data_IF_577953260399
#
_entry.id   IF_577953260399
#
_cell.length_a   1.000
_cell.length_b   1.000
_cell.length_c   1.000
_cell.angle_alpha   90.00
_cell.angle_beta   90.00
_cell.angle_gamma   90.00
#
_symmetry.space_group_name_H-M   'P 1'
#
loop_
_entity.id
_entity.type
_entity.pdbx_description
1 polymer ?
#
# COMPACT_ATOMS: atom_id res chain seq x y z
N UNK A 1 -15.29 0.62 5.17
CA UNK A 1 -14.03 1.18 5.82
C UNK A 1 -13.84 2.84 6.71
N UNK A 2 -14.48 3.45 6.19
CA UNK A 2 -14.81 4.66 7.15
C UNK A 2 -15.62 4.54 8.58
N UNK A 3 -16.30 3.45 8.81
CA UNK A 3 -17.42 3.01 10.17
C UNK A 3 -16.34 2.25 10.56
N UNK A 4 -15.40 1.54 10.16
CA UNK A 4 -14.61 0.44 10.80
C UNK A 4 -13.50 1.54 11.68
N UNK A 5 -12.83 2.68 10.89
CA UNK A 5 -11.92 3.88 11.36
C UNK A 5 -12.33 4.43 12.53
N UNK A 6 -13.55 5.32 12.30
CA UNK A 6 -14.24 5.68 13.27
C UNK A 6 -14.75 4.83 14.77
N UNK A 7 -15.08 3.75 14.67
CA UNK A 7 -15.24 2.57 15.32
C UNK A 7 -14.29 2.23 16.26
N UNK A 8 -12.99 2.23 15.78
CA UNK A 8 -11.92 1.47 16.60
C UNK A 8 -11.15 2.43 16.63
N UNK A 9 -10.01 2.42 17.62
CA UNK A 9 -8.54 3.07 17.86
C UNK A 9 -7.39 2.60 17.23
N UNK A 10 -7.53 1.54 16.80
CA UNK A 10 -6.20 0.28 15.94
C UNK A 10 -7.09 -0.47 15.14
N UNK A 11 -6.57 0.37 13.51
CA UNK A 11 -7.19 -0.45 12.46
C UNK A 11 -6.05 -0.92 11.58
N UNK A 12 -5.69 -2.39 11.29
CA UNK A 12 -4.94 -2.64 10.54
C UNK A 12 -4.97 -3.25 9.18
N UNK A 13 -4.92 -2.54 7.82
CA UNK A 13 -4.91 -3.03 6.50
C UNK A 13 -3.81 -4.17 6.16
N UNK A 14 -4.27 -5.53 6.33
CA UNK A 14 -3.66 -6.52 5.73
C UNK A 14 -3.63 -7.11 4.95
N UNK A 15 -2.67 -7.67 4.17
CA UNK A 15 -2.45 -8.40 2.81
C UNK A 15 -1.17 -8.50 2.06
N UNK A 16 -1.23 -8.63 0.85
CA UNK A 16 0.15 -8.92 -0.05
C UNK A 16 0.59 -7.84 -0.32
N UNK A 17 2.62 -7.53 -0.46
CA UNK A 17 2.72 -6.81 -1.13
C UNK A 17 2.24 -6.13 -2.34
N UNK A 18 1.81 -4.69 -2.97
CA UNK A 18 1.26 -4.45 -4.00
C UNK A 18 -0.17 -4.36 -3.79
N UNK A 19 -0.81 -4.89 -2.61
CA UNK A 19 -2.78 -5.19 -2.88
C UNK A 19 -2.72 -3.70 -2.80
N UNK A 20 -2.59 -2.68 -2.62
CA UNK A 20 -3.15 -0.91 -2.36
C UNK A 20 -3.42 -0.85 -1.08
N UNK A 21 -2.81 -1.27 -0.32
CA UNK A 21 -3.04 -1.10 0.97
C UNK A 21 -2.89 0.82 1.79
N UNK A 22 -1.48 0.96 1.38
CA UNK A 22 -1.15 2.36 1.55
C UNK A 22 -2.13 3.48 0.67
N UNK A 23 -2.50 2.69 -0.51
CA UNK A 23 -3.43 3.75 -1.33
C UNK A 23 -5.14 3.84 -0.78
N UNK A 24 -5.54 2.23 -0.08
CA UNK A 24 -6.64 2.31 0.94
C UNK A 24 -6.52 3.19 1.80
N UNK A 25 -5.95 3.10 2.09
CA UNK A 25 -5.36 4.11 3.81
C UNK A 25 -5.50 5.60 3.37
N UNK A 26 -5.05 6.39 2.81
CA UNK A 26 -4.78 7.44 2.55
C UNK A 26 -6.88 8.17 1.55
N UNK A 27 -6.90 6.96 0.92
CA UNK A 27 -8.20 7.63 0.31
C UNK A 27 -9.10 7.59 2.10
N UNK A 28 -9.22 6.10 2.55
CA UNK A 28 -10.16 6.21 3.74
C UNK A 28 -9.44 7.61 4.58
N UNK A 29 -8.31 8.26 5.04
CA UNK A 29 -7.75 8.91 5.84
C UNK A 29 -9.04 10.46 5.01
N UNK A 30 -8.73 10.63 3.94
CA UNK A 30 -9.12 11.58 3.46
C UNK A 30 -10.67 11.82 3.59
N UNK A 31 -11.45 10.64 3.81
CA UNK A 31 -13.08 10.45 3.95
C UNK A 31 -13.40 10.94 5.33
N UNK A 32 -12.35 11.25 6.40
CA UNK A 32 -12.40 11.14 7.73
C UNK A 32 -11.27 12.53 8.64
N UNK A 33 -10.49 13.11 7.33
CA UNK A 33 -9.45 14.28 7.71
C UNK A 33 -10.45 15.31 8.71
N UNK A 34 -11.38 15.94 8.60
CA UNK A 34 -12.43 17.22 9.60
C UNK A 34 -12.95 16.43 11.04
N UNK A 35 -12.59 15.22 11.32
CA UNK A 35 -12.63 14.35 12.73
C UNK A 35 -12.04 14.74 13.47
N UNK A 36 -10.61 14.78 12.53
CA UNK A 36 -9.09 14.98 13.61
C UNK A 36 -8.69 16.18 13.71
N UNK A 37 -8.85 17.18 14.74
CA UNK A 37 -8.39 18.26 14.79
C UNK A 37 -7.14 18.73 14.98
N UNK A 38 -5.87 18.19 15.29
CA UNK A 38 -4.64 17.62 15.20
C UNK A 38 -4.24 17.24 14.42
N UNK A 39 -4.98 16.67 13.16
CA UNK A 39 -4.59 16.34 11.75
C UNK A 39 -4.69 14.66 11.30
N UNK A 40 -4.39 14.40 10.66
CA UNK A 40 -3.96 12.91 9.70
C UNK A 40 -2.52 13.17 9.33
N UNK A 41 -1.33 12.03 9.77
CA UNK A 41 -0.44 11.92 9.75
C UNK A 41 0.38 10.88 9.22
N UNK A 42 0.88 11.02 8.45
CA UNK A 42 1.30 9.50 7.66
C UNK A 42 3.01 9.52 8.27
N UNK A 43 3.73 8.72 8.60
CA UNK A 43 4.56 7.84 8.29
C UNK A 43 5.14 7.12 7.91
N UNK A 44 5.91 6.99 6.85
CA UNK A 44 6.41 5.89 5.99
C UNK A 44 7.59 5.12 6.76
N UNK A 45 7.56 4.06 7.30
CA UNK A 45 8.49 3.26 7.49
C UNK A 45 9.21 2.24 6.57
N UNK A 46 8.77 2.42 5.20
CA UNK A 46 9.82 1.93 4.36
C UNK A 46 11.17 1.96 3.97
N UNK A 47 11.28 3.04 4.47
CA UNK A 47 13.10 3.38 4.46
C UNK A 47 13.75 3.23 5.75
N UNK A 48 13.07 2.89 6.34
CA UNK A 48 13.85 2.63 8.20
C UNK A 48 14.16 1.08 7.91
N UNK A 49 15.51 1.06 8.50
CA UNK A 49 15.91 -0.83 8.51
C UNK A 49 16.43 -0.94 9.64
N UNK A 50 16.16 0.00 10.95
CA UNK A 50 16.57 -0.16 12.70
C UNK A 50 15.34 0.24 13.42
N UNK A 51 14.84 -0.66 14.36
CA UNK A 51 13.84 -0.80 14.82
C UNK A 51 14.07 0.79 15.76
N UNK A 52 15.00 0.87 16.37
CA UNK A 52 14.98 2.59 17.41
C UNK A 52 14.87 3.48 16.64
N UNK A 53 14.40 3.53 15.31
CA UNK A 53 14.23 4.54 14.15
C UNK A 53 12.68 5.28 14.51
N UNK A 54 11.46 3.64 15.00
CA UNK A 54 10.55 4.11 14.46
C UNK A 54 9.62 5.24 15.46
N UNK A 55 10.16 5.07 16.79
CA UNK A 55 9.99 6.26 17.53
C UNK A 55 9.93 7.81 16.94
N UNK A 56 11.41 7.67 16.48
CA UNK A 56 11.95 9.03 16.00
C UNK A 56 11.44 9.56 14.87
N UNK A 57 10.63 8.36 13.33
CA UNK A 57 10.16 8.90 12.68
C UNK A 57 8.75 9.44 12.71
N UNK A 58 8.32 9.02 14.19
CA UNK A 58 7.03 9.50 14.40
C UNK A 58 7.32 11.03 14.85
N UNK A 59 8.47 10.89 15.77
CA UNK A 59 8.30 12.57 16.53
C UNK A 59 8.99 13.63 15.15
N UNK A 60 10.24 13.08 14.31
CA UNK A 60 10.31 13.77 13.39
C UNK A 60 8.86 14.26 12.62
N UNK A 61 8.16 13.62 12.03
CA UNK A 61 6.98 13.85 11.42
C UNK A 61 5.44 14.59 12.27
N UNK A 62 5.97 14.33 13.67
CA UNK A 62 4.67 15.14 14.75
C UNK A 62 5.68 16.58 14.81
N UNK A 63 7.02 16.74 14.51
CA UNK A 63 7.72 17.81 14.63
C UNK A 63 7.95 18.10 17.01
N UNK A 64 7.86 16.67 17.07
CA UNK A 64 7.97 16.31 18.56
C UNK A 64 9.64 16.26 18.82
N UNK A 65 10.11 17.45 19.83
CA UNK A 65 11.51 17.54 20.07
C UNK A 65 11.93 16.58 21.26
N UNK A 66 13.48 15.89 20.77
CA UNK A 66 13.78 14.63 21.64
C UNK A 66 14.08 15.40 22.90
N UNK A 67 13.68 14.57 24.12
CA UNK A 67 13.92 15.15 25.68
C UNK A 67 15.12 14.46 25.85
N UNK A 68 16.85 15.06 26.53
CA UNK A 68 17.75 14.28 26.80
C UNK A 68 17.76 13.50 28.29
N UNK A 69 16.59 13.56 29.18
CA UNK A 69 16.09 12.74 30.30
C UNK A 69 14.84 12.06 29.83
N UNK A 70 14.52 11.41 28.76
CA UNK A 70 13.19 10.86 28.56
C UNK A 70 13.55 10.32 27.59
N UNK A 71 13.15 9.00 27.85
CA UNK A 71 12.83 7.61 26.19
C UNK A 71 12.01 8.67 25.12
N UNK A 72 12.25 8.70 23.91
CA UNK A 72 11.38 8.98 22.74
C UNK A 72 9.62 8.92 23.23
N UNK A 73 9.62 7.51 23.02
CA UNK A 73 8.42 6.29 22.98
C UNK A 73 7.43 7.51 24.19
N UNK A 74 8.03 7.82 25.45
CA UNK A 74 7.74 8.27 26.78
C UNK A 74 7.24 9.59 26.24
N UNK A 75 8.05 10.44 25.74
CA UNK A 75 8.08 11.87 25.57
C UNK A 75 6.83 12.42 24.47
N UNK A 76 6.76 11.19 23.41
CA UNK A 76 5.64 10.96 22.26
C UNK A 76 4.27 10.75 23.13
N UNK A 77 4.10 9.77 23.82
CA UNK A 77 3.17 9.57 24.74
C UNK A 77 2.62 10.71 25.74
N UNK A 78 3.08 12.03 26.49
CA UNK A 78 3.40 12.44 27.09
C UNK A 78 2.15 13.64 26.20
N UNK A 79 3.14 14.18 25.39
CA UNK A 79 2.87 15.00 24.38
C UNK A 79 1.33 14.93 23.40
N UNK A 80 1.67 13.68 23.45
CA UNK A 80 0.28 13.30 22.48
C UNK A 80 -1.12 12.88 22.96
N UNK A 81 -0.94 13.18 24.32
CA UNK A 81 -1.77 12.42 25.35
C UNK A 81 -3.07 13.52 24.93
N UNK A 82 -3.15 14.57 25.13
CA UNK A 82 -4.60 15.42 24.46
C UNK A 82 -4.66 15.89 23.03
N UNK A 83 -3.71 14.97 21.76
CA UNK A 83 -4.30 15.23 20.51
C UNK A 83 -5.12 14.29 20.07
N UNK A 84 -6.15 15.19 19.09
CA UNK A 84 -7.33 14.22 18.63
C UNK A 84 -6.91 13.99 17.18
N UNK A 85 -5.67 12.92 16.59
CA UNK A 85 -5.44 12.87 15.42
C UNK A 85 -5.25 11.51 14.99
N UNK A 86 -5.12 11.11 14.24
CA UNK A 86 -4.99 9.85 13.26
C UNK A 86 -3.64 9.79 12.63
N UNK A 87 -3.10 8.42 13.01
CA UNK A 87 -1.38 8.19 12.67
C UNK A 87 -1.66 7.23 11.97
N UNK A 88 -1.31 6.98 10.82
CA UNK A 88 -1.29 6.67 9.77
C UNK A 88 0.12 6.14 9.88
N UNK A 89 0.47 4.37 10.26
CA UNK A 89 2.05 4.22 10.24
C UNK A 89 1.93 2.72 8.56
N UNK A 90 2.71 3.60 7.59
CA UNK A 90 2.47 2.50 6.70
C UNK A 90 3.88 1.67 6.35
N UNK A 91 3.75 0.79 6.25
CA UNK A 91 4.02 -0.84 6.12
C UNK A 91 5.43 -1.05 6.96
N UNK A 92 4.37 -1.32 7.86
CA UNK A 92 5.02 -1.95 9.18
C UNK A 92 5.90 -3.18 9.16
N UNK A 93 5.59 -3.97 7.73
CA UNK A 93 5.78 -5.43 8.30
C UNK A 93 7.08 -6.01 8.73
N UNK A 94 7.93 -5.02 8.42
CA UNK A 94 9.73 -5.32 8.32
C UNK A 94 10.06 -5.11 9.81
N UNK A 95 9.12 -3.96 10.42
CA UNK A 95 9.60 -3.56 11.57
C UNK A 95 8.44 -3.90 12.86
N UNK A 96 7.84 -5.12 12.61
CA UNK A 96 6.24 -5.27 13.10
C UNK A 96 6.42 -5.09 14.64
N UNK A 97 7.71 -5.72 15.50
CA UNK A 97 7.44 -5.64 16.72
C UNK A 97 7.74 -4.06 17.77
N UNK A 98 8.88 -3.60 17.03
CA UNK A 98 8.93 -1.97 17.33
C UNK A 98 7.68 -1.22 17.04
N UNK A 99 7.04 -1.06 16.11
CA UNK A 99 5.91 -1.08 15.46
C UNK A 99 4.78 -0.97 16.73
N UNK A 100 4.77 -2.81 16.74
CA UNK A 100 3.52 -2.94 18.24
C UNK A 100 3.69 -2.56 19.25
N UNK A 101 5.24 -2.37 20.20
CA UNK A 101 5.34 -1.83 21.21
C UNK A 101 5.11 -0.22 21.41
N UNK A 102 5.77 0.67 20.20
CA UNK A 102 4.99 2.12 20.24
C UNK A 102 3.69 2.57 20.25
N UNK A 103 2.84 1.56 19.46
CA UNK A 103 1.11 1.18 18.86
C UNK A 103 0.63 1.15 20.62
N UNK A 104 1.00 0.49 21.13
CA UNK A 104 0.79 -0.33 22.22
C UNK A 104 1.06 0.89 23.74
N UNK A 105 1.78 1.54 23.55
CA UNK A 105 2.22 2.42 24.43
C UNK A 105 1.54 4.21 24.18
N UNK A 106 1.20 4.45 22.96
CA UNK A 106 0.48 4.77 22.79
C UNK A 106 -1.21 5.76 22.81
N UNK A 107 -1.31 3.93 22.66
CA UNK A 107 -2.99 3.69 22.92
C UNK A 107 -3.48 3.62 24.02
N UNK A 108 -2.25 3.29 25.12
CA UNK A 108 -2.23 3.21 26.87
C UNK A 108 -2.38 4.70 26.99
N UNK A 109 -1.75 4.98 26.56
CA UNK A 109 -1.51 6.92 27.17
C UNK A 109 -2.30 7.92 26.28
N UNK A 110 -2.90 7.73 25.55
CA UNK A 110 -3.21 8.84 24.55
C UNK A 110 -4.91 8.53 24.19
N UNK A 111 -6.10 8.20 24.89
CA UNK A 111 -6.89 8.37 24.78
C UNK A 111 -8.16 8.69 23.44
N UNK A 112 -7.62 9.39 22.73
CA UNK A 112 -7.82 10.49 21.34
C UNK A 112 -7.32 10.01 20.57
N UNK A 113 -6.43 9.17 20.21
CA UNK A 113 -5.33 8.82 19.30
C UNK A 113 -6.17 8.19 18.66
N UNK A 114 -6.12 7.80 17.36
CA UNK A 114 -6.12 6.62 16.56
C UNK A 114 -5.20 6.32 15.66
N UNK A 115 -4.55 4.90 15.51
CA UNK A 115 -4.09 4.49 14.60
C UNK A 115 -4.11 3.75 13.53
N UNK A 116 -3.94 4.18 12.40
CA UNK A 116 -4.14 2.85 11.08
C UNK A 116 -2.72 2.50 10.49
N UNK A 117 -2.73 1.10 10.58
CA UNK A 117 -1.90 0.34 10.27
C UNK A 117 -1.87 -0.27 8.83
N UNK A 118 -0.47 -0.38 7.88
CA UNK A 118 -0.13 -1.17 6.79
C UNK A 118 0.84 -1.76 7.05
N UNK A 119 0.07 -3.32 7.11
CA UNK A 119 1.47 -4.44 7.00
C UNK A 119 1.14 -5.89 6.11
N UNK A 120 1.39 -6.87 5.90
CA UNK A 120 1.44 -8.06 5.65
C UNK A 120 0.76 -9.11 6.24
N UNK A 121 0.92 -8.64 8.04
CA UNK A 121 0.55 -9.37 8.95
C UNK A 121 -0.14 -8.48 10.43
N UNK A 122 -0.74 -8.68 11.16
CA UNK A 122 -1.28 -8.32 11.97
C UNK A 122 -0.33 -7.74 12.97
N UNK A 123 -0.52 -6.50 13.50
CA UNK A 123 0.59 -5.99 14.99
C UNK A 123 0.58 -6.76 15.89
N UNK A 124 -0.63 -7.49 16.42
CA UNK A 124 -0.92 -8.57 17.59
C UNK A 124 -0.76 -7.39 18.85
N UNK A 125 -1.45 -6.18 18.89
CA UNK A 125 -1.94 -5.59 19.89
C UNK A 125 -3.27 -6.00 20.44
N UNK A 126 -3.41 -5.06 21.64
CA UNK A 126 -4.60 -5.91 22.09
C UNK A 126 -5.82 -4.44 21.79
N UNK A 127 -7.13 -5.24 21.18
CA UNK A 127 -8.24 -4.11 20.41
C UNK A 127 -7.85 -3.74 18.94
N UNK A 128 -6.74 -4.42 18.81
CA UNK A 128 -6.47 -4.30 16.69
C UNK A 128 -8.03 -4.90 16.46
N UNK A 129 -8.33 -3.86 15.31
CA UNK A 129 -9.32 -4.43 14.25
C UNK A 129 -8.45 -4.56 12.88
N UNK A 130 -8.53 -6.26 12.18
CA UNK A 130 -7.85 -6.27 11.08
C UNK A 130 -8.98 -6.23 10.27
N UNK A 131 -8.49 -5.58 8.96
CA UNK A 131 -9.02 -5.25 8.03
C UNK A 131 -8.48 -6.06 6.50
N UNK A 132 -8.89 -7.29 5.78
CA UNK A 132 -7.90 -8.00 4.65
C UNK A 132 -8.15 -6.93 3.72
N UNK A 133 -7.46 -6.73 2.91
CA UNK A 133 -7.46 -6.10 1.88
C UNK A 133 -7.13 -6.94 0.84
N UNK A 134 -8.24 -7.55 0.15
CA UNK A 134 -8.36 -8.50 -0.90
C UNK A 134 -7.90 -8.12 -2.27
N UNK A 135 -7.17 -8.86 -3.08
CA UNK A 135 -6.47 -8.79 -4.40
C UNK A 135 -7.54 -7.82 -5.17
N UNK A 136 -7.71 -7.60 -6.43
CA UNK A 136 -8.94 -6.92 -7.25
C UNK A 136 -9.17 -8.51 -8.32
N UNK A 137 -10.76 -8.57 -8.06
CA UNK A 137 -11.38 -9.47 -8.54
C UNK A 137 -10.93 -9.73 -10.44
N UNK A 138 -10.78 -11.04 -10.25
CA UNK A 138 -10.03 -11.68 -11.99
C UNK A 138 -11.25 -12.36 -12.40
N UNK A 139 -11.09 -12.38 -13.80
CA UNK A 139 -11.99 -13.29 -14.65
C UNK A 139 -11.58 -14.81 -14.13
N UNK A 140 -12.80 -15.55 -14.06
CA UNK A 140 -12.74 -16.77 -13.95
C UNK A 140 -12.38 -17.55 -14.99
N UNK A 141 -11.91 -19.09 -15.15
CA UNK A 141 -11.17 -19.74 -16.35
C UNK A 141 -12.04 -20.18 -17.35
N UNK A 142 -13.32 -20.46 -16.66
CA UNK A 142 -14.51 -21.23 -17.53
C UNK A 142 -16.05 -20.46 -17.45
N UNK A 143 -16.15 -18.98 -17.06
CA UNK A 143 -17.09 -18.69 -17.31
C UNK A 143 -16.94 -17.06 -18.44
N UNK A 144 -15.98 -16.87 -18.80
CA UNK A 144 -15.44 -15.61 -19.82
C UNK A 144 -15.87 -16.27 -21.35
N UNK A 145 -17.24 -15.46 -22.16
CA UNK A 145 -17.50 -15.65 -23.57
C UNK A 145 -18.01 -14.77 -23.76
N UNK A 146 -17.68 -13.70 -23.34
CA UNK A 146 -17.68 -12.21 -24.16
C UNK A 146 -16.57 -11.12 -23.70
N UNK A 147 -16.01 -9.88 -24.63
CA UNK A 147 -15.12 -8.79 -23.91
C UNK A 147 -15.78 -8.23 -23.10
N UNK A 148 -17.27 -8.20 -23.06
CA UNK A 148 -17.88 -7.26 -22.22
C UNK A 148 -18.38 -7.74 -20.50
N UNK A 149 -18.12 -9.06 -20.84
CA UNK A 149 -17.80 -9.64 -19.19
C UNK A 149 -16.27 -9.28 -18.78
N UNK A 150 -15.30 -9.90 -19.74
CA UNK A 150 -13.68 -9.57 -19.22
C UNK A 150 -13.86 -7.90 -18.33
N UNK A 151 -14.94 -6.82 -19.58
CA UNK A 151 -14.54 -5.78 -18.63
C UNK A 151 -14.83 -5.29 -17.31
N UNK A 152 -15.68 -6.28 -16.73
CA UNK A 152 -16.25 -6.02 -15.55
C UNK A 152 -15.69 -6.50 -14.43
N UNK A 153 -14.46 -7.08 -14.88
CA UNK A 153 -14.03 -6.96 -13.68
C UNK A 153 -12.44 -6.18 -13.07
N UNK A 154 -12.22 -6.15 -11.76
CA UNK A 154 -11.62 -4.85 -11.32
C UNK A 154 -9.65 -4.45 -12.07
N UNK A 155 -9.58 -6.11 -12.33
CA UNK A 155 -8.25 -6.44 -12.51
C UNK A 155 -8.23 -6.17 -13.91
N UNK A 156 -8.93 -5.78 -14.55
CA UNK A 156 -8.72 -5.83 -16.23
C UNK A 156 -9.05 -4.54 -16.62
N UNK A 157 -9.94 -3.85 -15.48
CA UNK A 157 -9.98 -2.33 -15.60
C UNK A 157 -9.40 -1.62 -15.59
N UNK A 158 -8.44 -1.77 -14.24
CA UNK A 158 -7.17 -1.18 -13.76
C UNK A 158 -6.29 -1.49 -15.02
N UNK A 159 -6.06 -3.08 -15.75
CA UNK A 159 -5.36 -2.98 -16.85
C UNK A 159 -5.35 -2.19 -17.56
N UNK A 160 -6.66 -2.18 -18.48
CA UNK A 160 -7.10 -1.49 -20.09
C UNK A 160 -6.50 0.07 -19.22
N UNK A 161 -6.99 0.68 -17.98
CA UNK A 161 -7.07 2.06 -17.86
C UNK A 161 -5.44 2.57 -18.34
N UNK A 162 -4.64 1.79 -17.26
CA UNK A 162 -2.77 1.92 -17.65
C UNK A 162 -2.73 1.44 -18.65
N UNK A 163 -3.09 0.81 -19.38
CA UNK A 163 -2.48 0.22 -21.03
C UNK A 163 -2.65 1.62 -22.06
N UNK A 164 -3.79 2.20 -21.81
CA UNK A 164 -4.41 3.51 -22.44
C UNK A 164 -3.54 4.69 -21.81
N UNK A 165 -3.15 4.70 -20.65
CA UNK A 165 -2.34 5.81 -19.88
C UNK A 165 -0.69 5.73 -20.82
N UNK A 166 -0.16 4.59 -21.39
CA UNK A 166 0.87 4.37 -21.96
C UNK A 166 0.89 4.61 -23.29
N UNK A 167 -0.11 3.43 -23.93
CA UNK A 167 0.02 3.61 -25.85
C UNK A 167 -2.15 4.18 -25.62
N UNK A 168 -1.97 5.24 -26.04
CA UNK A 168 -3.71 6.02 -26.22
C UNK A 168 -3.73 4.86 -27.70
N UNK A 169 -3.68 4.50 -28.16
CA UNK A 169 -4.23 3.48 -29.50
C UNK A 169 -4.72 2.44 -29.12
N UNK A 170 -4.11 1.74 -27.58
CA UNK A 170 -4.54 0.49 -27.10
C UNK A 170 -6.50 0.52 -26.81
N UNK A 171 -6.39 -0.70 -27.62
CA UNK A 171 -7.68 -1.01 -27.88
C UNK A 171 -8.67 -2.22 -26.97
N UNK A 172 -9.54 -2.30 -26.09
CA UNK A 172 -10.16 -3.17 -25.64
C UNK A 172 -10.84 -4.71 -26.74
N UNK A 173 -10.20 -4.87 -27.94
CA UNK A 173 -10.37 -6.19 -29.11
C UNK A 173 -10.58 -6.86 -28.66
N UNK A 174 -11.63 -8.19 -28.57
CA UNK A 174 -11.96 -9.23 -28.04
C UNK A 174 -10.68 -10.09 -28.20
N UNK A 175 -9.46 -10.45 -28.91
CA UNK A 175 -8.77 -10.75 -28.53
C UNK A 175 -7.66 -9.92 -27.61
N UNK A 176 -7.71 -8.72 -27.45
CA UNK A 176 -6.76 -7.92 -26.35
C UNK A 176 -7.51 -8.00 -25.21
N UNK A 177 -8.49 -8.54 -25.35
CA UNK A 177 -9.66 -8.44 -23.97
C UNK A 177 -8.99 -10.27 -23.02
N UNK A 178 -9.00 -11.26 -24.37
CA UNK A 178 -8.74 -12.24 -23.56
C UNK A 178 -7.26 -12.74 -22.60
N UNK A 179 -6.58 -12.02 -23.71
CA UNK A 179 -4.85 -11.76 -23.08
C UNK A 179 -4.54 -11.08 -21.73
N UNK A 180 -5.87 -9.79 -22.21
CA UNK A 180 -5.81 -9.67 -21.10
C UNK A 180 -6.27 -10.11 -19.20
N UNK A 181 -7.43 -10.80 -19.53
CA UNK A 181 -7.84 -11.65 -18.65
C UNK A 181 -6.65 -12.46 -18.07
N UNK A 182 -6.22 -13.12 -18.96
CA UNK A 182 -4.94 -14.26 -18.59
C UNK A 182 -3.94 -14.04 -17.56
N UNK A 183 -3.17 -12.58 -18.10
CA UNK A 183 -2.40 -11.84 -17.73
C UNK A 183 -2.49 -11.60 -15.93
N UNK A 184 -4.02 -10.93 -15.86
CA UNK A 184 -4.94 -10.31 -14.70
C UNK A 184 -4.52 -11.78 -13.93
N UNK A 185 -5.30 -12.97 -13.89
CA UNK A 185 -4.92 -14.23 -13.27
C UNK A 185 -3.80 -14.62 -13.35
N UNK A 186 -3.10 -14.82 -14.06
CA UNK A 186 -1.24 -14.90 -13.65
C UNK A 186 -0.98 -14.03 -12.52
N UNK A 187 -1.83 -12.62 -12.61
CA UNK A 187 -1.22 -12.06 -11.68
C UNK A 187 -1.44 -11.60 -10.24
N UNK A 188 -2.90 -12.75 -10.45
CA UNK A 188 -3.41 -13.12 -8.63
C UNK A 188 -4.41 -11.49 -8.54
N UNK A 189 -4.73 -11.18 -9.59
CA UNK A 189 -5.18 -9.87 -9.09
C UNK A 189 -4.47 -8.59 -8.30
N UNK A 190 -3.10 -8.80 -7.98
CA UNK A 190 -2.47 -7.78 -7.48
C UNK A 190 -2.06 -6.35 -7.89
N UNK A 191 -2.90 -5.46 -7.66
CA UNK A 191 -2.52 -4.07 -8.45
C UNK A 191 -1.29 -3.54 -8.79
N UNK A 192 -0.68 -3.94 -7.81
CA UNK A 192 0.83 -3.17 -8.70
C UNK A 192 1.44 -3.91 -9.53
N UNK A 193 1.86 -5.23 -9.70
CA UNK A 193 1.51 -6.10 -10.65
C UNK A 193 0.55 -6.04 -11.76
N UNK A 194 -0.39 -5.65 -12.23
CA UNK A 194 -1.02 -5.54 -13.00
C UNK A 194 -0.61 -4.14 -13.66
N UNK A 195 0.06 -2.70 -12.85
CA UNK A 195 0.16 -1.79 -13.18
C UNK A 195 1.30 -1.82 -13.92
N UNK A 196 2.08 -2.82 -13.24
CA UNK A 196 3.83 -2.94 -13.82
C UNK A 196 3.65 -4.09 -15.44
N UNK A 197 2.67 -4.72 -15.20
CA UNK A 197 2.37 -5.32 -16.98
C UNK A 197 1.86 -4.28 -18.04
N UNK A 198 0.44 -3.57 -17.48
CA UNK A 198 0.07 -2.75 -17.91
C UNK A 198 1.00 -1.88 -18.74
N UNK A 199 2.00 -0.84 -17.93
CA UNK A 199 3.16 -0.07 -18.79
C UNK A 199 3.91 -0.90 -19.46
N UNK A 200 3.99 -2.12 -19.93
CA UNK A 200 4.96 -2.50 -20.78
C UNK A 200 4.05 -3.05 -21.96
N UNK A 201 2.99 -2.88 -22.07
CA UNK A 201 2.06 -2.40 -23.39
C UNK A 201 2.36 -1.16 -23.97
N UNK A 202 1.99 -1.02 -25.71
CA UNK A 202 3.03 -0.15 -26.54
C UNK A 202 4.91 -0.14 -26.77
N UNK A 203 5.11 -0.75 -25.62
CA UNK A 203 6.83 -1.04 -26.24
C UNK A 203 6.36 -2.61 -26.83
N UNK A 204 7.88 -3.00 -27.49
CA UNK A 204 8.11 -3.95 -28.49
C UNK A 204 7.37 -5.41 -28.27
N UNK A 205 6.38 -5.41 -26.88
CA UNK A 205 6.30 -6.68 -26.43
C UNK A 205 4.62 -6.58 -26.61
N UNK A 206 4.00 -7.86 -27.53
CA UNK A 206 3.20 -8.25 -27.38
C UNK A 206 1.98 -8.66 -26.03
N UNK A 207 0.69 -8.40 -26.27
CA UNK A 207 0.34 -9.22 -25.10
C UNK A 207 0.77 -10.42 -24.59
N UNK A 208 0.58 -11.25 -25.89
CA UNK A 208 0.74 -12.87 -25.52
C UNK A 208 2.44 -13.09 -24.93
N UNK A 209 3.46 -12.42 -25.55
CA UNK A 209 4.80 -12.15 -24.87
C UNK A 209 4.65 -11.84 -23.51
N UNK A 210 3.78 -10.87 -22.77
CA UNK A 210 3.89 -10.43 -21.30
C UNK A 210 3.06 -11.75 -21.19
N UNK A 211 2.49 -12.63 -21.09
CA UNK A 211 1.74 -13.91 -20.56
C UNK A 211 2.54 -14.51 -20.65
N UNK A 212 3.65 -14.96 -21.82
CA UNK A 212 4.07 -15.98 -21.49
C UNK A 212 5.52 -16.03 -20.94
N UNK A 213 5.68 -14.59 -20.59
CA UNK A 213 7.09 -14.49 -19.58
C UNK A 213 6.72 -14.43 -17.86
N UNK A 214 5.12 -14.13 -17.77
CA UNK A 214 4.98 -14.23 -16.64
C UNK A 214 4.68 -16.08 -15.83
N UNK A 215 4.33 -17.08 -16.66
CA UNK A 215 4.99 -18.04 -16.46
C UNK A 215 6.16 -18.41 -16.24
N UNK A 216 7.19 -17.79 -16.27
CA UNK A 216 8.57 -17.76 -15.73
C UNK A 216 9.48 -16.92 -14.69
N UNK A 217 8.04 -16.15 -13.86
CA UNK A 217 8.98 -15.50 -12.92
C UNK A 217 8.08 -14.19 -12.36
N UNK A 218 7.26 -14.42 -11.54
CA UNK A 218 7.10 -12.88 -10.80
C UNK A 218 7.60 -12.21 -10.32
N UNK A 219 9.50 -12.83 -9.99
CA UNK A 219 10.05 -12.63 -9.53
C UNK A 219 10.90 -11.32 -10.35
N UNK A 220 10.73 -11.64 -11.68
CA UNK A 220 11.30 -10.84 -12.67
C UNK A 220 10.79 -9.11 -12.58
N UNK A 221 9.34 -9.33 -12.20
CA UNK A 221 8.71 -7.90 -12.44
C UNK A 221 9.09 -7.76 -11.32
N UNK A 222 9.40 -7.76 -9.90
CA UNK A 222 10.02 -6.88 -8.95
C UNK A 222 11.35 -6.56 -9.36
N UNK A 223 12.19 -7.14 -9.31
CA UNK A 223 13.59 -7.20 -9.82
C UNK A 223 13.75 -5.46 -11.15
N UNK A 224 12.85 -5.92 -11.87
CA UNK A 224 12.95 -4.89 -12.38
C UNK A 224 12.49 -3.11 -11.66
N UNK A 225 11.54 -3.48 -10.90
CA UNK A 225 11.14 -1.68 -10.18
C UNK A 225 12.36 -1.27 -9.52
N UNK A 226 13.84 -2.41 -9.01
CA UNK A 226 14.65 -1.84 -8.62
C UNK A 226 15.50 -0.84 -9.43
N UNK A 227 15.47 -1.31 -10.75
CA UNK A 227 16.05 -0.64 -11.37
C UNK A 227 15.70 0.71 -12.01
N UNK A 228 14.18 0.49 -12.16
CA UNK A 228 13.74 2.33 -12.58
C UNK A 228 13.78 2.92 -11.33
N UNK A 229 14.22 2.65 -9.94
CA UNK A 229 14.16 3.55 -8.80
C UNK A 229 15.48 4.19 -8.49
N UNK A 230 16.76 3.40 -9.39
CA UNK A 230 18.29 4.19 -9.04
C UNK A 230 18.30 5.75 -10.05
N UNK A 231 18.25 6.66 -9.61
CA UNK A 231 18.28 8.03 -10.19
C UNK A 231 20.16 7.46 -10.70
N UNK A 232 20.51 7.81 -11.88
CA UNK A 232 21.89 7.82 -12.33
C UNK A 232 22.85 8.77 -12.09
N UNK A 233 23.36 8.93 -10.07
CA UNK A 233 24.52 9.39 -9.64
C UNK A 233 25.56 9.89 -10.53
N UNK A 234 25.81 9.58 -11.20
CA UNK A 234 27.03 8.95 -11.98
C UNK A 234 27.06 10.41 -13.25
N UNK A 235 26.70 11.42 -13.38
CA UNK A 235 26.73 12.37 -13.89
C UNK A 235 26.68 14.04 -13.11
N UNK A 236 27.51 14.26 -12.36
CA UNK A 236 28.08 14.91 -11.75
C UNK A 236 28.99 14.96 -10.82
N UNK A 237 29.83 15.26 -11.58
CA UNK A 237 31.83 15.15 -11.43
C UNK A 237 32.24 16.13 -13.01
N UNK A 238 32.37 17.54 -12.71
CA UNK A 238 33.32 18.04 -13.12
C UNK A 238 33.15 19.71 -13.03
#
# INVERSE_FOLDING_TARGET
>A
MKQALVGTRLLTLTGAGGSGKTRLALEAARDVIELYPDGVWLIELAPLSDEELVPKAVAQALEVPERPAQPLPETLAEILRGWELLLILDNCGHLLEATARLVDLLLDSCPHLRIMATSREALGVEGEVRWPVAPLSVPEQERTSSSEELEGYEATQLFVQRAKGHDPAFSSSPQNALAVAEICRKLGGIPLAIELAAARVGTLLSLEHISERLEGSLDLLFALRLRLQVPDLSSRGH
#
